data_IF_138611308510
#
_entry.id   IF_138611308510
#
_cell.length_a   1.000
_cell.length_b   1.000
_cell.length_c   1.000
_cell.angle_alpha   90.00
_cell.angle_beta   90.00
_cell.angle_gamma   90.00
#
_symmetry.space_group_name_H-M   'P 1'
#
loop_
_entity.id
_entity.type
_entity.pdbx_description
1 polymer ?
#
# COMPACT_ATOMS: atom_id res chain seq x y z
N UNK A 1 44.76 116.55 38.91
CA UNK A 1 43.23 115.90 39.08
C UNK A 1 42.39 115.22 37.85
N UNK A 2 42.72 113.63 38.97
CA UNK A 2 42.10 112.29 38.11
C UNK A 2 41.95 111.48 38.79
N UNK A 3 40.32 111.16 39.13
CA UNK A 3 39.81 110.40 40.46
C UNK A 3 39.93 108.95 39.71
N UNK A 4 40.50 107.76 40.41
CA UNK A 4 40.42 106.79 40.12
C UNK A 4 39.78 105.80 41.09
N UNK A 5 38.91 105.54 41.24
CA UNK A 5 38.15 104.51 41.64
C UNK A 5 38.24 103.26 41.96
N UNK A 6 38.14 103.17 43.65
CA UNK A 6 38.54 101.47 44.05
C UNK A 6 37.61 100.70 43.86
N UNK A 7 37.53 100.07 43.20
CA UNK A 7 36.74 98.49 43.30
C UNK A 7 37.13 96.93 43.99
N UNK A 8 36.48 97.11 45.26
CA UNK A 8 36.82 96.05 46.08
C UNK A 8 36.10 95.07 45.34
N UNK A 9 36.73 93.52 45.16
CA UNK A 9 36.21 92.61 44.79
C UNK A 9 36.58 91.81 45.47
N UNK A 10 36.33 90.88 46.56
CA UNK A 10 36.08 89.31 47.15
C UNK A 10 36.64 88.76 46.26
N UNK A 11 37.64 88.44 46.74
CA UNK A 11 38.52 86.49 46.67
C UNK A 11 37.45 85.64 46.99
N UNK A 12 36.42 85.30 46.57
CA UNK A 12 35.88 84.17 47.08
C UNK A 12 36.41 82.84 46.08
N UNK A 13 37.58 81.58 47.02
CA UNK A 13 37.60 80.57 46.51
C UNK A 13 36.68 79.93 46.18
N UNK A 14 36.48 79.63 44.77
CA UNK A 14 35.69 78.01 44.49
C UNK A 14 36.81 77.30 44.19
N UNK A 15 36.28 75.92 45.16
CA UNK A 15 36.90 75.09 45.24
C UNK A 15 36.13 73.71 43.93
N UNK A 16 36.78 73.62 42.53
CA UNK A 16 36.30 72.48 42.10
C UNK A 16 36.50 71.38 41.77
N UNK A 17 35.89 70.34 42.77
CA UNK A 17 35.90 68.87 42.74
C UNK A 17 36.04 68.36 41.81
N UNK A 18 36.90 67.59 40.91
CA UNK A 18 37.07 67.37 39.93
C UNK A 18 35.92 65.88 39.78
N UNK A 19 35.09 65.74 38.92
CA UNK A 19 33.88 64.90 38.38
C UNK A 19 34.26 63.82 37.55
N UNK A 20 35.89 63.80 37.63
CA UNK A 20 36.47 62.38 36.07
C UNK A 20 36.76 61.43 36.33
N UNK A 21 35.48 60.42 37.17
CA UNK A 21 35.79 59.08 37.67
C UNK A 21 36.16 58.20 36.03
N UNK A 22 37.42 57.59 36.23
CA UNK A 22 37.59 56.79 35.88
C UNK A 22 37.88 57.24 33.62
N UNK A 23 39.07 57.67 33.35
CA UNK A 23 39.45 57.17 32.13
C UNK A 23 39.72 55.50 31.80
N UNK A 24 38.76 54.97 31.30
CA UNK A 24 39.06 53.56 30.04
C UNK A 24 39.87 54.19 29.43
N UNK A 25 41.34 53.44 29.29
CA UNK A 25 42.15 53.74 28.52
C UNK A 25 41.74 52.50 27.18
N UNK A 26 40.64 52.85 25.99
CA UNK A 26 40.78 52.49 24.95
C UNK A 26 41.75 52.59 23.98
N UNK A 27 42.57 51.72 23.27
CA UNK A 27 43.18 51.96 22.42
C UNK A 27 42.82 52.40 21.27
N UNK A 28 42.86 53.82 20.78
CA UNK A 28 42.14 53.83 19.51
C UNK A 28 43.10 53.82 18.13
N UNK A 29 42.90 52.38 17.70
CA UNK A 29 43.13 51.85 16.22
C UNK A 29 42.80 52.36 15.43
N UNK A 30 43.93 53.38 15.04
CA UNK A 30 43.89 53.73 14.14
C UNK A 30 44.23 52.85 13.04
N UNK A 31 43.40 52.66 12.09
CA UNK A 31 43.42 51.40 11.01
C UNK A 31 42.26 51.98 10.03
N UNK A 32 43.01 51.72 8.83
CA UNK A 32 42.71 52.64 7.07
C UNK A 32 41.27 51.38 7.49
N UNK A 33 40.67 52.57 6.29
CA UNK A 33 39.07 51.84 6.02
C UNK A 33 38.85 50.47 5.40
N UNK A 34 40.37 49.97 4.91
CA UNK A 34 40.19 48.50 4.25
C UNK A 34 40.49 47.59 4.61
N UNK A 35 41.18 47.79 6.01
CA UNK A 35 42.00 47.14 7.59
C UNK A 35 40.22 46.88 7.86
N UNK A 36 39.30 48.18 7.93
CA UNK A 36 38.42 47.35 8.55
C UNK A 36 37.08 46.75 8.26
N UNK A 37 37.28 47.11 7.09
CA UNK A 37 36.14 46.02 6.74
C UNK A 37 36.79 44.89 6.08
N UNK A 38 37.84 44.44 5.96
CA UNK A 38 38.23 43.18 5.82
C UNK A 38 38.14 42.40 7.41
N UNK A 39 38.32 43.08 8.30
CA UNK A 39 38.09 42.83 9.93
C UNK A 39 36.70 42.86 10.25
N UNK A 40 35.91 43.44 9.60
CA UNK A 40 34.12 43.51 9.92
C UNK A 40 34.11 42.12 9.08
N UNK A 41 34.57 41.58 7.57
CA UNK A 41 33.86 40.68 6.87
C UNK A 41 33.86 39.42 7.72
N UNK A 42 35.38 39.44 8.52
CA UNK A 42 35.63 37.65 9.49
C UNK A 42 34.73 37.84 10.31
N UNK A 43 33.70 38.92 10.40
CA UNK A 43 33.25 38.44 11.64
C UNK A 43 31.35 38.06 11.02
N UNK A 44 31.84 38.04 9.83
CA UNK A 44 29.87 38.06 8.58
C UNK A 44 29.81 36.67 8.51
N UNK A 45 29.09 35.97 8.12
CA UNK A 45 28.54 34.70 6.94
C UNK A 45 29.22 35.08 6.13
N UNK A 46 29.77 33.78 5.34
CA UNK A 46 30.43 34.29 3.94
C UNK A 46 28.86 34.43 2.98
N UNK A 47 29.34 34.78 1.61
CA UNK A 47 28.44 34.85 0.70
C UNK A 47 28.15 33.49 0.61
N UNK A 48 26.67 33.59 0.79
CA UNK A 48 25.98 32.22 0.14
C UNK A 48 25.85 32.25 -1.46
N UNK A 49 25.42 31.46 -2.41
CA UNK A 49 25.47 31.15 -3.72
C UNK A 49 24.37 29.96 -3.84
N UNK A 50 23.31 30.17 -4.50
CA UNK A 50 22.33 29.52 -4.70
C UNK A 50 22.87 29.68 -6.76
N UNK A 51 22.46 28.66 -7.05
CA UNK A 51 22.77 28.13 -8.52
C UNK A 51 21.12 27.17 -8.88
N UNK A 52 19.95 28.22 -9.41
CA UNK A 52 19.01 27.72 -9.52
C UNK A 52 18.60 27.56 -10.70
N UNK A 53 18.33 25.92 -11.36
CA UNK A 53 18.28 25.33 -12.71
C UNK A 53 16.82 25.79 -12.51
N UNK A 54 15.62 26.66 -13.89
CA UNK A 54 14.95 26.93 -14.34
C UNK A 54 14.78 26.22 -15.96
N UNK A 55 13.27 25.67 -16.33
CA UNK A 55 13.36 25.87 -17.46
C UNK A 55 13.02 27.61 -18.72
N UNK A 56 13.99 27.72 -19.45
CA UNK A 56 13.66 28.54 -20.50
C UNK A 56 12.52 28.78 -21.06
N UNK A 57 11.30 29.65 -20.52
CA UNK A 57 10.14 30.09 -21.65
C UNK A 57 10.33 30.50 -22.86
N UNK A 58 9.57 30.76 -24.00
CA UNK A 58 9.87 31.70 -25.01
C UNK A 58 8.98 32.84 -25.06
N UNK A 59 8.09 32.91 -23.85
CA UNK A 59 7.06 33.76 -23.22
C UNK A 59 8.36 34.46 -21.99
N UNK A 60 8.51 36.07 -22.74
CA UNK A 60 9.27 36.43 -21.29
C UNK A 60 8.90 37.04 -20.11
N UNK A 61 7.62 36.76 -19.94
CA UNK A 61 6.79 37.09 -18.71
C UNK A 61 6.46 35.94 -17.89
N UNK A 62 6.12 34.70 -18.78
CA UNK A 62 6.64 33.20 -17.84
C UNK A 62 7.79 33.12 -17.36
N UNK A 63 9.41 33.25 -18.15
CA UNK A 63 10.63 33.47 -17.37
C UNK A 63 10.63 34.23 -15.90
N UNK A 64 9.59 35.32 -15.72
CA UNK A 64 9.63 36.54 -15.25
C UNK A 64 8.71 35.78 -13.46
N UNK A 65 7.75 35.27 -13.91
CA UNK A 65 7.02 34.63 -13.12
C UNK A 65 7.38 33.16 -12.52
N UNK A 66 8.16 32.41 -12.96
CA UNK A 66 9.59 31.43 -13.12
C UNK A 66 10.11 31.95 -11.73
N UNK A 67 11.26 32.46 -12.11
CA UNK A 67 12.04 33.05 -11.10
C UNK A 67 11.73 33.56 -9.75
N UNK A 68 10.43 34.81 -10.04
CA UNK A 68 9.69 35.22 -8.89
C UNK A 68 9.07 34.14 -8.51
N UNK A 69 8.90 32.64 -8.37
CA UNK A 69 8.34 31.80 -7.49
C UNK A 69 9.07 31.41 -7.04
N UNK A 70 10.64 31.38 -7.39
CA UNK A 70 11.58 30.90 -6.73
C UNK A 70 11.95 31.71 -5.65
N UNK A 71 12.23 33.18 -5.68
CA UNK A 71 12.92 33.96 -5.44
C UNK A 71 11.41 34.51 -3.96
N UNK A 72 10.35 34.42 -4.04
CA UNK A 72 9.09 34.76 -3.26
C UNK A 72 9.38 33.37 -1.98
N UNK A 73 10.18 32.14 -2.36
CA UNK A 73 10.65 31.38 -1.59
C UNK A 73 11.45 31.64 -0.51
N UNK A 74 12.52 32.60 -1.29
CA UNK A 74 13.50 33.06 -0.30
C UNK A 74 13.41 34.83 -0.01
N UNK A 75 11.57 34.96 0.73
CA UNK A 75 11.22 36.04 0.76
C UNK A 75 11.55 37.43 0.24
N UNK A 76 11.98 37.35 -1.27
CA UNK A 76 12.39 38.02 -2.07
C UNK A 76 11.73 38.24 -2.94
N UNK A 77 10.74 39.68 -3.06
CA UNK A 77 10.09 40.01 -3.99
C UNK A 77 10.78 40.78 -5.06
N UNK A 78 11.10 40.72 -6.75
CA UNK A 78 11.42 41.80 -7.02
C UNK A 78 10.47 41.64 -8.46
N UNK A 79 11.07 42.95 -8.88
CA UNK A 79 10.45 43.35 -10.45
C UNK A 79 11.67 42.68 -11.72
N UNK A 80 10.78 42.27 -12.50
CA UNK A 80 11.97 41.69 -13.37
C UNK A 80 11.64 42.28 -15.31
N UNK A 81 12.75 42.32 -15.30
CA UNK A 81 12.52 43.24 -17.02
C UNK A 81 14.00 42.12 -17.59
N UNK A 82 13.77 40.91 -18.11
CA UNK A 82 14.29 40.33 -18.72
C UNK A 82 14.04 40.32 -20.21
N UNK A 83 15.26 40.55 -20.67
CA UNK A 83 15.60 40.82 -22.44
C UNK A 83 16.68 40.03 -22.39
N UNK A 84 17.72 40.08 -21.93
CA UNK A 84 19.18 39.59 -21.38
C UNK A 84 19.71 39.07 -20.20
N UNK A 85 20.39 38.45 -20.09
CA UNK A 85 21.71 38.18 -18.75
C UNK A 85 21.58 39.59 -17.81
N UNK A 86 20.64 39.37 -16.89
CA UNK A 86 21.00 40.80 -16.13
C UNK A 86 20.95 40.32 -14.29
N UNK A 87 21.08 41.43 -13.96
CA UNK A 87 21.26 41.60 -12.86
C UNK A 87 20.84 42.95 -11.80
N UNK A 88 20.89 43.47 -10.45
CA UNK A 88 20.11 44.41 -9.73
C UNK A 88 21.12 45.01 -9.08
N UNK A 89 20.67 46.27 -9.05
CA UNK A 89 21.55 47.48 -8.37
C UNK A 89 21.53 47.07 -6.96
N UNK A 90 22.64 47.70 -6.18
CA UNK A 90 22.57 47.60 -5.01
C UNK A 90 21.58 48.01 -4.44
N UNK A 91 20.87 47.18 -3.22
CA UNK A 91 19.02 47.74 -2.54
C UNK A 91 18.11 47.47 -3.43
N UNK A 92 18.50 47.74 -4.75
CA UNK A 92 16.96 47.64 -5.81
C UNK A 92 16.54 46.08 -5.79
N UNK A 93 15.21 46.20 -6.23
CA UNK A 93 14.49 45.09 -6.33
C UNK A 93 14.01 44.36 -7.72
N UNK A 94 14.93 45.24 -8.88
CA UNK A 94 14.39 45.28 -10.13
C UNK A 94 15.77 44.60 -11.07
N UNK A 95 15.87 43.71 -11.64
CA UNK A 95 16.97 43.10 -12.57
C UNK A 95 16.82 43.99 -14.05
N UNK A 96 17.79 44.82 -13.99
CA UNK A 96 18.23 45.82 -14.92
C UNK A 96 19.47 45.91 -15.71
N UNK A 97 20.59 45.36 -14.67
CA UNK A 97 21.98 45.58 -15.24
C UNK A 97 22.46 44.38 -15.90
N UNK A 98 22.86 44.90 -17.58
CA UNK A 98 23.72 43.66 -18.45
C UNK A 98 24.71 43.17 -17.88
N UNK A 99 25.16 41.56 -17.72
CA UNK A 99 26.31 41.41 -17.38
C UNK A 99 27.36 41.28 -18.83
N UNK A 100 28.93 41.75 -18.33
CA UNK A 100 29.46 41.41 -19.63
C UNK A 100 29.96 39.90 -19.84
N UNK A 101 29.87 39.41 -21.00
CA UNK A 101 30.19 38.33 -21.80
C UNK A 101 29.63 37.34 -20.73
N UNK A 102 27.73 37.12 -20.61
CA UNK A 102 27.32 36.30 -20.04
C UNK A 102 27.91 34.92 -19.76
N UNK A 103 28.05 34.04 -19.03
CA UNK A 103 28.28 32.31 -19.44
C UNK A 103 26.87 31.79 -20.02
N UNK A 104 27.17 30.68 -20.80
CA UNK A 104 26.12 30.27 -21.34
C UNK A 104 24.92 29.36 -20.49
N UNK A 105 23.98 29.74 -20.86
CA UNK A 105 22.91 29.39 -20.23
C UNK A 105 22.42 30.25 -18.42
N UNK A 106 23.57 31.27 -18.70
CA UNK A 106 22.64 32.22 -17.69
C UNK A 106 21.68 32.89 -18.16
N UNK A 107 20.45 33.51 -17.40
CA UNK A 107 19.27 34.16 -17.48
C UNK A 107 19.07 35.18 -16.35
N UNK A 108 19.77 35.04 -15.59
CA UNK A 108 19.79 36.47 -14.97
C UNK A 108 20.36 36.25 -13.07
N UNK A 109 20.73 37.16 -12.49
CA UNK A 109 21.25 37.05 -10.93
C UNK A 109 20.44 38.15 -10.13
N UNK A 110 19.70 37.46 -9.11
CA UNK A 110 19.83 38.15 -8.16
C UNK A 110 20.60 38.31 -6.68
N UNK A 111 21.70 39.43 -6.64
CA UNK A 111 21.61 39.98 -5.45
C UNK A 111 21.45 40.45 -4.50
N UNK A 112 21.06 40.12 -3.27
CA UNK A 112 20.58 40.19 -1.90
C UNK A 112 21.63 41.20 -1.14
N UNK A 113 20.80 42.29 -1.07
CA UNK A 113 22.38 42.96 -0.50
C UNK A 113 22.49 42.74 1.43
N UNK A 114 23.65 43.44 1.43
CA UNK A 114 24.53 42.85 2.84
C UNK A 114 24.45 44.32 2.97
N UNK A 115 23.73 44.54 4.40
CA UNK A 115 23.90 46.06 5.03
C UNK A 115 25.10 46.18 5.97
N UNK A 116 25.84 47.17 5.17
CA UNK A 116 27.30 47.06 6.19
C UNK A 116 27.42 48.66 5.92
N UNK A 117 28.52 48.62 7.52
CA UNK A 117 28.90 50.56 8.27
C UNK A 117 29.17 51.52 7.37
N UNK A 118 30.39 50.21 6.56
CA UNK A 118 31.07 51.26 5.37
C UNK A 118 30.06 51.76 4.44
N UNK A 119 28.56 51.94 4.19
CA UNK A 119 27.97 51.90 3.09
C UNK A 119 28.51 51.24 1.55
N UNK A 120 28.59 51.02 1.48
CA UNK A 120 29.82 49.77 0.39
C UNK A 120 28.25 49.28 -0.35
N UNK A 121 28.25 49.16 -1.98
CA UNK A 121 27.74 48.56 -2.72
C UNK A 121 28.53 48.08 -3.56
N UNK A 122 28.23 47.13 -4.38
CA UNK A 122 28.73 46.79 -5.42
C UNK A 122 28.30 47.39 -6.85
N UNK A 123 28.99 47.81 -7.82
CA UNK A 123 28.72 48.29 -9.29
C UNK A 123 28.16 47.46 -9.91
N UNK A 124 27.23 48.51 -10.84
CA UNK A 124 26.38 48.27 -11.68
C UNK A 124 25.57 48.35 -12.93
N UNK A 125 27.14 49.41 -13.64
CA UNK A 125 27.35 49.26 -14.83
C UNK A 125 26.94 48.10 -15.63
N UNK A 126 26.00 47.81 -16.83
CA UNK A 126 25.57 47.58 -17.87
C UNK A 126 27.15 47.32 -18.64
N UNK A 127 27.06 46.05 -19.29
CA UNK A 127 28.01 45.22 -20.04
C UNK A 127 29.59 45.32 -19.16
N UNK A 128 29.81 45.64 -18.03
CA UNK A 128 31.36 46.41 -17.12
C UNK A 128 31.61 44.94 -16.85
N UNK A 129 31.00 44.20 -15.93
CA UNK A 129 31.04 43.04 -14.56
C UNK A 129 30.64 42.17 -15.40
N UNK A 130 31.36 41.19 -14.92
CA UNK A 130 30.95 39.50 -15.08
C UNK A 130 30.05 39.03 -14.09
N UNK A 131 29.79 37.91 -13.83
CA UNK A 131 29.28 36.71 -12.74
C UNK A 131 30.17 37.07 -11.21
N UNK A 132 31.65 36.72 -11.99
CA UNK A 132 32.74 36.03 -11.45
C UNK A 132 32.98 37.73 -10.44
N UNK A 133 33.10 38.52 -11.42
CA UNK A 133 33.77 40.46 -10.85
C UNK A 133 32.98 40.46 -9.81
N UNK A 134 31.48 40.25 -9.78
CA UNK A 134 30.42 41.19 -8.81
C UNK A 134 30.57 39.99 -7.51
N UNK A 135 30.48 38.93 -7.34
CA UNK A 135 31.00 37.55 -6.57
C UNK A 135 31.87 38.02 -5.88
N UNK A 136 32.92 38.75 -6.12
CA UNK A 136 34.07 39.22 -5.17
C UNK A 136 33.64 40.24 -3.95
N UNK A 137 32.45 41.00 -4.33
CA UNK A 137 31.40 42.22 -3.36
C UNK A 137 30.89 41.32 -2.25
N UNK A 138 31.63 40.97 -1.33
CA UNK A 138 31.16 39.92 -0.22
C UNK A 138 30.43 40.88 0.57
N UNK A 139 31.46 42.21 0.80
CA UNK A 139 31.32 42.92 1.39
C UNK A 139 29.42 44.19 1.21
N UNK A 140 29.19 43.43 0.31
CA UNK A 140 27.91 44.04 -0.49
C UNK A 140 26.92 43.11 -0.66
N UNK A 141 27.37 41.45 -1.08
CA UNK A 141 26.48 40.60 -1.13
C UNK A 141 25.98 39.68 0.24
N UNK A 142 25.23 39.60 0.35
CA UNK A 142 24.76 38.57 1.63
C UNK A 142 24.67 37.02 0.80
N UNK A 143 23.37 37.20 -0.74
CA UNK A 143 23.47 35.69 -1.13
C UNK A 143 22.94 36.78 -2.11
N UNK A 144 23.72 35.57 -3.39
CA UNK A 144 22.99 35.43 -5.08
C UNK A 144 22.49 34.34 -5.15
N UNK A 145 21.73 34.84 -6.23
CA UNK A 145 20.73 33.86 -6.24
C UNK A 145 20.90 33.61 -8.04
N UNK A 146 21.51 32.41 -8.85
CA UNK A 146 21.95 32.77 -9.86
C UNK A 146 21.20 31.53 -10.78
N UNK A 147 20.21 32.42 -11.61
CA UNK A 147 19.28 31.47 -12.53
C UNK A 147 19.63 30.90 -13.79
N UNK A 148 19.82 29.63 -14.00
CA UNK A 148 20.45 29.35 -15.30
C UNK A 148 19.36 28.46 -16.14
N UNK A 149 19.55 28.33 -17.35
CA UNK A 149 19.10 27.39 -18.48
C UNK A 149 18.95 26.26 -18.31
N UNK A 150 17.99 25.42 -17.71
CA UNK A 150 18.27 23.86 -17.04
C UNK A 150 18.78 23.04 -18.74
N UNK A 151 18.63 23.43 -20.03
CA UNK A 151 18.86 22.92 -21.15
C UNK A 151 20.42 23.28 -21.80
N UNK A 152 20.75 24.33 -21.35
CA UNK A 152 22.19 25.19 -22.05
C UNK A 152 23.29 25.07 -20.40
N UNK A 153 23.07 24.70 -19.36
CA UNK A 153 24.40 25.21 -18.25
C UNK A 153 25.27 24.24 -18.55
N UNK A 154 26.23 24.51 -18.23
CA UNK A 154 27.31 23.73 -18.82
C UNK A 154 28.04 22.78 -18.02
N UNK A 155 27.22 22.53 -16.97
CA UNK A 155 27.70 21.61 -15.75
C UNK A 155 26.48 20.75 -15.21
N UNK A 156 26.54 19.42 -15.61
CA UNK A 156 25.95 18.28 -14.97
C UNK A 156 25.87 18.26 -13.23
N UNK A 157 24.78 19.03 -13.05
CA UNK A 157 25.01 18.40 -11.45
C UNK A 157 25.41 16.36 -10.90
N UNK A 158 25.81 16.51 -10.13
CA UNK A 158 26.51 14.80 -10.03
C UNK A 158 25.43 14.00 -8.91
N UNK A 159 24.16 14.10 -9.37
CA UNK A 159 23.04 14.20 -8.62
C UNK A 159 22.68 12.62 -8.46
N UNK A 160 22.57 11.81 -7.30
CA UNK A 160 22.26 10.02 -7.62
C UNK A 160 20.86 10.21 -7.44
N UNK A 161 20.55 9.11 -7.77
CA UNK A 161 18.95 9.20 -8.39
C UNK A 161 18.50 7.12 -8.04
N UNK A 162 18.01 7.38 -7.09
CA UNK A 162 17.54 6.05 -6.64
C UNK A 162 16.03 5.58 -6.42
N UNK A 163 15.83 4.75 -7.29
CA UNK A 163 14.30 3.94 -7.59
C UNK A 163 14.21 2.96 -6.32
N UNK A 164 12.82 3.06 -5.45
CA UNK A 164 12.78 2.65 -4.31
C UNK A 164 11.39 1.80 -5.01
N UNK A 165 11.47 0.15 -5.09
CA UNK A 165 10.39 -0.56 -4.87
C UNK A 165 10.06 -1.14 -3.22
N UNK A 166 8.68 -0.82 -2.93
CA UNK A 166 8.23 -0.88 -1.96
C UNK A 166 7.07 -2.19 -2.03
N UNK A 167 7.58 -3.41 -1.56
CA UNK A 167 6.76 -4.62 -1.20
C UNK A 167 5.76 -3.87 -0.06
N UNK A 168 4.38 -4.31 0.00
CA UNK A 168 3.66 -3.99 0.69
C UNK A 168 2.09 -4.62 0.71
N UNK A 169 1.51 -4.56 1.67
CA UNK A 169 0.23 -5.46 1.41
C UNK A 169 -0.78 -4.04 1.13
N UNK A 170 -2.24 -4.24 0.13
CA UNK A 170 -2.96 -3.04 -0.25
C UNK A 170 -3.91 -2.44 1.29
N UNK A 171 -3.52 -3.42 2.20
CA UNK A 171 -4.26 -2.48 3.57
C UNK A 171 -3.32 -1.50 4.29
N UNK A 172 -1.82 -1.67 4.02
CA UNK A 172 -1.05 -0.63 4.76
C UNK A 172 -1.11 0.78 3.95
N UNK A 173 -0.33 1.56 4.64
CA UNK A 173 -0.60 3.26 4.15
C UNK A 173 1.05 3.28 3.47
N UNK A 174 0.78 3.94 2.44
CA UNK A 174 1.46 3.84 1.41
C UNK A 174 2.58 5.30 2.11
N UNK A 175 2.20 6.54 2.23
CA UNK A 175 2.58 7.42 2.89
C UNK A 175 3.35 7.28 3.85
N UNK A 176 2.78 6.07 4.58
CA UNK A 176 3.31 6.09 5.92
C UNK A 176 4.98 4.95 5.21
N UNK A 177 4.82 4.21 4.80
CA UNK A 177 5.65 3.31 3.97
C UNK A 177 7.04 4.23 3.91
N UNK A 178 6.54 4.82 2.78
CA UNK A 178 7.91 6.05 2.28
C UNK A 178 7.99 6.57 3.33
N UNK A 179 7.48 7.18 4.70
CA UNK A 179 8.27 7.75 5.67
C UNK A 179 9.33 6.81 6.29
N UNK A 180 8.80 5.70 6.71
CA UNK A 180 9.62 4.99 7.33
C UNK A 180 10.75 4.24 6.42
N UNK A 181 10.55 4.12 5.42
CA UNK A 181 12.17 4.16 4.43
C UNK A 181 13.27 5.01 4.67
N UNK A 182 12.33 6.28 4.63
CA UNK A 182 13.24 7.19 4.50
C UNK A 182 14.03 7.55 6.32
N UNK A 183 13.06 7.53 6.98
CA UNK A 183 13.74 6.90 8.21
C UNK A 183 15.04 5.84 9.11
N UNK A 184 14.44 4.68 8.76
CA UNK A 184 15.01 3.71 8.73
C UNK A 184 16.91 3.99 7.78
N UNK A 185 16.85 4.45 6.56
CA UNK A 185 17.82 5.16 5.66
C UNK A 185 18.62 6.11 6.28
N UNK A 186 18.16 6.55 7.60
CA UNK A 186 19.25 7.81 7.78
C UNK A 186 18.47 9.59 7.03
N UNK A 187 17.73 9.51 6.00
CA UNK A 187 17.72 10.36 4.80
C UNK A 187 16.61 11.78 5.66
N UNK A 188 15.62 11.22 6.60
CA UNK A 188 15.20 12.04 7.36
C UNK A 188 15.07 11.73 9.09
N UNK A 189 15.06 12.51 9.63
CA UNK A 189 15.10 12.29 11.47
C UNK A 189 13.69 11.72 11.92
N UNK A 190 12.78 12.95 11.13
CA UNK A 190 11.10 12.96 11.60
C UNK A 190 10.08 12.60 10.65
N UNK A 191 8.96 12.02 10.50
CA UNK A 191 8.01 12.11 9.74
C UNK A 191 8.03 13.49 8.73
N UNK A 192 8.14 13.26 7.58
CA UNK A 192 7.17 14.36 6.62
C UNK A 192 6.20 14.34 6.23
N UNK A 193 5.15 15.51 5.79
CA UNK A 193 3.90 15.47 5.16
C UNK A 193 4.45 14.66 3.24
N UNK A 194 3.91 13.27 2.98
CA UNK A 194 3.96 12.57 1.58
C UNK A 194 3.13 12.59 1.15
N UNK A 195 2.44 13.20 -0.27
CA UNK A 195 1.28 12.95 -0.93
C UNK A 195 1.72 12.48 -2.16
N UNK A 196 1.06 11.15 -2.34
CA UNK A 196 0.83 10.48 -3.49
C UNK A 196 0.84 10.99 -4.54
N UNK A 197 1.06 10.66 -6.29
CA UNK A 197 1.31 11.71 -7.07
C UNK A 197 1.71 13.00 -7.07
N UNK A 198 2.78 12.98 -6.26
CA UNK A 198 3.36 14.35 -5.60
C UNK A 198 4.96 14.09 -5.63
N UNK A 199 5.69 15.16 -5.54
CA UNK A 199 6.96 15.20 -5.07
C UNK A 199 7.23 16.35 -4.13
N UNK A 200 8.17 16.32 -3.24
CA UNK A 200 8.32 17.27 -2.36
C UNK A 200 8.66 18.72 -2.99
N UNK A 201 8.04 19.63 -3.13
CA UNK A 201 8.88 20.62 -3.82
C UNK A 201 9.82 21.34 -2.85
N UNK A 202 10.24 21.31 -1.62
CA UNK A 202 10.48 21.93 -0.84
C UNK A 202 11.15 20.71 0.38
N UNK A 203 11.85 20.66 0.97
CA UNK A 203 12.67 19.73 1.86
C UNK A 203 11.99 20.55 3.63
N UNK A 204 11.73 21.93 3.63
CA UNK A 204 11.87 22.41 4.77
C UNK A 204 10.22 22.85 5.51
N UNK A 205 9.71 23.52 4.60
CA UNK A 205 8.29 24.02 4.40
C UNK A 205 7.08 23.20 4.31
N UNK A 206 7.59 21.57 3.73
CA UNK A 206 6.61 20.33 3.66
C UNK A 206 5.59 20.97 2.40
N UNK A 207 6.10 22.26 1.67
CA UNK A 207 5.03 21.57 0.37
C UNK A 207 5.44 20.93 -1.25
N UNK A 208 4.19 20.11 -1.43
CA UNK A 208 3.95 19.27 -2.01
C UNK A 208 3.18 19.73 -3.26
N UNK A 209 4.66 18.85 -4.31
CA UNK A 209 3.49 19.59 -5.65
C UNK A 209 3.33 18.03 -6.54
N UNK A 210 2.04 18.49 -7.34
CA UNK A 210 1.69 17.48 -8.47
C UNK A 210 3.10 16.89 -9.32
N UNK A 211 3.39 15.83 -9.16
CA UNK A 211 4.21 15.13 -10.22
C UNK A 211 3.57 14.94 -11.48
N UNK A 212 4.10 15.82 -12.53
CA UNK A 212 3.86 15.80 -14.17
C UNK A 212 3.33 14.02 -14.29
N UNK A 213 2.96 14.22 -15.91
CA UNK A 213 2.02 13.00 -15.98
C UNK A 213 2.92 12.18 -16.77
N UNK A 214 3.53 11.32 -16.24
CA UNK A 214 4.18 9.79 -17.22
C UNK A 214 4.45 8.95 -16.56
N UNK A 215 4.82 8.00 -16.79
CA UNK A 215 5.32 6.64 -15.76
C UNK A 215 6.66 6.48 -16.22
N UNK A 216 8.02 6.39 -15.09
CA UNK A 216 9.17 6.24 -15.87
C UNK A 216 9.75 4.36 -16.13
N UNK A 217 9.93 3.95 -16.92
CA UNK A 217 10.58 2.83 -17.42
C UNK A 217 9.30 1.57 -17.34
N UNK A 218 7.96 2.14 -17.86
CA UNK A 218 6.77 0.95 -17.53
C UNK A 218 6.57 1.20 -15.89
N UNK A 219 7.31 1.50 -14.95
CA UNK A 219 6.76 1.80 -13.63
C UNK A 219 5.98 3.08 -13.31
N UNK A 220 4.96 2.91 -12.77
CA UNK A 220 4.30 4.21 -11.92
C UNK A 220 5.37 4.71 -10.72
N UNK A 221 5.45 5.87 -11.02
CA UNK A 221 6.25 6.36 -9.54
C UNK A 221 5.18 7.10 -9.02
N UNK A 222 4.69 6.72 -7.63
CA UNK A 222 3.87 7.10 -6.80
C UNK A 222 4.06 8.29 -5.81
N UNK A 223 5.50 8.61 -5.93
CA UNK A 223 6.11 9.79 -4.52
C UNK A 223 7.64 9.93 -4.94
N UNK A 224 7.96 11.13 -5.28
CA UNK A 224 9.57 11.73 -5.09
C UNK A 224 9.70 12.27 -4.03
N UNK A 225 10.57 12.10 -3.56
CA UNK A 225 11.52 12.34 -2.34
C UNK A 225 12.60 13.10 -2.60
N UNK A 226 13.18 14.31 -2.69
CA UNK A 226 14.26 14.96 -2.76
C UNK A 226 15.25 15.73 -1.36
N UNK A 227 16.22 15.31 -1.41
CA UNK A 227 16.94 15.60 0.38
C UNK A 227 17.38 17.09 0.48
N UNK A 228 17.25 17.69 -0.70
CA UNK A 228 17.35 19.27 -0.52
C UNK A 228 16.93 20.40 -1.67
N UNK A 229 17.09 21.21 -1.61
CA UNK A 229 16.33 22.49 -2.72
C UNK A 229 14.97 22.64 -2.77
N UNK A 230 14.87 23.55 -3.88
CA UNK A 230 13.49 24.04 -4.26
C UNK A 230 13.36 23.35 -5.84
N UNK A 231 11.84 23.37 -5.75
CA UNK A 231 11.59 23.09 -7.16
C UNK A 231 10.23 23.18 -7.49
N UNK A 232 9.77 24.24 -8.55
CA UNK A 232 8.78 24.74 -9.00
C UNK A 232 8.49 24.49 -10.51
N UNK A 233 7.94 23.40 -11.08
CA UNK A 233 7.72 23.12 -12.52
C UNK A 233 6.15 22.84 -12.39
N UNK A 234 5.33 23.34 -13.77
CA UNK A 234 4.21 23.21 -14.20
C UNK A 234 3.90 21.90 -14.40
N UNK A 235 3.19 20.78 -13.82
CA UNK A 235 3.26 19.52 -14.20
C UNK A 235 2.47 19.38 -15.51
N UNK A 236 1.62 20.14 -16.10
CA UNK A 236 1.06 19.72 -17.24
C UNK A 236 1.85 20.33 -18.48
N UNK A 237 2.95 20.43 -18.28
CA UNK A 237 3.64 21.51 -19.05
C UNK A 237 5.10 20.69 -19.62
N UNK A 238 5.41 19.44 -18.89
CA UNK A 238 6.79 18.87 -18.67
C UNK A 238 6.10 17.71 -17.83
N UNK A 239 7.38 16.55 -18.19
CA UNK A 239 7.67 15.39 -17.48
C UNK A 239 8.38 15.40 -16.55
N UNK A 240 8.40 14.02 -16.24
CA UNK A 240 8.89 13.31 -15.29
C UNK A 240 10.54 13.71 -15.44
N UNK A 241 10.88 13.59 -16.73
CA UNK A 241 12.26 13.67 -17.17
C UNK A 241 12.97 15.24 -16.64
N UNK A 242 12.15 15.92 -17.00
CA UNK A 242 12.45 17.40 -16.85
C UNK A 242 12.34 17.93 -15.28
N UNK A 243 11.16 17.47 -14.72
CA UNK A 243 11.77 17.00 -12.81
C UNK A 243 12.60 17.21 -12.48
N UNK A 244 13.24 15.89 -12.74
CA UNK A 244 14.42 15.32 -12.38
C UNK A 244 16.03 15.85 -13.37
N UNK A 245 15.65 17.22 -13.75
CA UNK A 245 16.97 17.98 -14.37
C UNK A 245 17.35 19.06 -13.52
N UNK A 246 15.88 19.17 -12.14
CA UNK A 246 15.63 20.34 -11.46
C UNK A 246 15.98 20.02 -9.91
N UNK A 247 17.53 19.36 -9.79
CA UNK A 247 17.90 19.02 -8.70
C UNK A 247 18.05 20.22 -7.53
N UNK A 248 18.62 21.62 -7.74
CA UNK A 248 18.78 23.00 -7.32
C UNK A 248 19.07 22.71 -6.08
N UNK A 249 20.60 21.95 -5.45
CA UNK A 249 20.95 21.71 -4.40
C UNK A 249 20.67 20.52 -4.01
N UNK A 250 19.65 20.08 -4.42
CA UNK A 250 19.85 18.16 -3.62
C UNK A 250 21.05 17.51 -4.16
N UNK A 251 21.31 16.34 -3.60
CA UNK A 251 22.62 15.52 -3.56
C UNK A 251 22.01 14.08 -4.11
N UNK A 252 20.67 13.63 -3.84
CA UNK A 252 20.06 12.07 -3.74
C UNK A 252 18.52 12.66 -3.80
N UNK A 253 18.03 11.91 -5.10
CA UNK A 253 16.88 11.83 -5.21
C UNK A 253 16.17 10.44 -5.20
N UNK A 254 15.03 10.35 -4.85
CA UNK A 254 14.51 9.03 -4.28
C UNK A 254 13.07 8.79 -5.22
N UNK A 255 12.69 8.12 -5.92
CA UNK A 255 11.67 7.98 -6.45
C UNK A 255 11.15 6.68 -5.96
N UNK A 256 9.54 6.85 -5.35
CA UNK A 256 8.90 5.71 -4.85
C UNK A 256 7.72 4.97 -5.64
N UNK A 257 8.25 3.37 -5.69
CA UNK A 257 6.57 2.76 -6.53
C UNK A 257 6.75 1.34 -5.62
N UNK A 258 5.34 1.48 -5.57
CA UNK A 258 4.95 0.11 -4.99
C UNK A 258 4.47 -1.15 -5.39
N UNK A 259 4.94 -2.14 -5.42
CA UNK A 259 4.17 -3.80 -5.47
C UNK A 259 3.45 -4.14 -4.00
N UNK A 260 1.77 -4.20 -4.67
CA UNK A 260 1.20 -4.14 -3.76
C UNK A 260 0.25 -5.55 -4.05
N UNK A 261 0.31 -6.23 -3.09
CA UNK A 261 0.01 -7.83 -2.85
C UNK A 261 -0.83 -7.95 -2.37
N UNK A 262 -2.15 -8.49 -2.62
CA UNK A 262 -3.12 -9.02 -1.79
C UNK A 262 -2.90 -10.14 -0.83
N UNK A 263 -3.58 -9.80 0.58
CA UNK A 263 -3.14 -11.04 1.51
C UNK A 263 -4.44 -12.25 0.68
N UNK A 264 -3.58 -13.21 1.14
CA UNK A 264 -4.09 -14.98 1.04
C UNK A 264 -4.79 -14.93 2.27
N UNK A 265 -6.26 -15.33 2.30
CA UNK A 265 -7.38 -15.87 3.44
C UNK A 265 -8.08 -16.78 2.95
N UNK A 266 -7.61 -18.40 3.79
CA UNK A 266 -8.38 -19.55 3.57
C UNK A 266 -9.18 -19.63 4.69
N UNK A 267 -10.31 -20.00 4.62
CA UNK A 267 -11.57 -20.36 5.34
C UNK A 267 -12.55 -21.54 5.53
N UNK A 268 -11.86 -22.28 6.18
CA UNK A 268 -12.55 -23.76 5.92
C UNK A 268 -14.32 -23.76 6.95
N UNK A 269 -15.24 -23.77 6.57
CA UNK A 269 -16.64 -23.57 7.32
C UNK A 269 -16.73 -25.17 7.67
N UNK A 270 -17.69 -25.36 8.82
CA UNK A 270 -18.45 -26.28 8.96
C UNK A 270 -19.34 -26.67 8.36
N UNK A 271 -18.99 -27.98 8.29
CA UNK A 271 -19.65 -29.19 6.98
C UNK A 271 -21.56 -28.91 7.07
N UNK A 272 -22.08 -28.99 6.42
CA UNK A 272 -23.32 -28.20 5.83
C UNK A 272 -23.64 -29.19 4.83
N UNK A 273 -25.07 -29.37 5.31
CA UNK A 273 -26.25 -30.06 4.32
C UNK A 273 -26.24 -29.41 3.03
N UNK A 274 -26.25 -28.10 2.46
CA UNK A 274 -26.12 -27.28 1.54
C UNK A 274 -24.86 -26.57 1.63
N UNK A 275 -23.85 -26.99 1.32
CA UNK A 275 -22.32 -26.26 1.32
C UNK A 275 -22.47 -24.94 0.33
N UNK A 276 -23.39 -24.81 -0.29
CA UNK A 276 -23.30 -23.38 -0.87
C UNK A 276 -24.20 -22.31 -0.52
N UNK A 277 -25.26 -22.88 0.32
CA UNK A 277 -25.94 -22.16 1.09
C UNK A 277 -24.59 -21.46 2.84
N UNK A 278 -23.95 -22.33 3.06
CA UNK A 278 -23.23 -22.20 4.29
C UNK A 278 -22.04 -21.24 3.93
N UNK A 279 -21.57 -21.09 2.27
CA UNK A 279 -20.81 -20.21 1.60
C UNK A 279 -21.10 -18.68 1.80
N UNK A 280 -22.76 -19.02 1.02
CA UNK A 280 -23.37 -17.79 0.97
C UNK A 280 -23.98 -17.04 2.37
N UNK A 281 -24.19 -17.87 2.92
CA UNK A 281 -24.59 -16.99 4.40
C UNK A 281 -23.20 -16.37 5.15
N UNK A 282 -22.56 -17.34 5.41
CA UNK A 282 -21.02 -16.94 6.21
C UNK A 282 -20.18 -15.32 5.42
N UNK A 283 -20.82 -15.28 3.62
CA UNK A 283 -20.46 -13.67 3.23
C UNK A 283 -21.11 -12.77 3.50
N UNK A 284 -22.52 -13.14 3.78
CA UNK A 284 -23.20 -12.29 4.31
C UNK A 284 -23.19 -11.62 5.48
N UNK A 285 -22.84 -12.71 6.30
CA UNK A 285 -22.33 -12.39 8.12
C UNK A 285 -21.22 -11.23 8.20
N UNK A 286 -20.38 -11.48 6.99
CA UNK A 286 -19.26 -10.88 6.97
C UNK A 286 -18.60 -9.72 5.87
N UNK A 287 -20.36 -9.38 5.36
CA UNK A 287 -20.26 -7.98 5.18
C UNK A 287 -19.71 -8.07 3.76
N UNK A 288 -19.04 -8.90 2.71
CA UNK A 288 -18.45 -9.64 1.81
C UNK A 288 -19.69 -9.44 0.34
N UNK A 289 -20.62 -9.10 0.72
CA UNK A 289 -21.66 -9.59 -0.19
C UNK A 289 -21.82 -8.65 -1.72
N UNK A 290 -21.30 -7.40 -0.99
CA UNK A 290 -20.91 -6.18 -1.88
C UNK A 290 -19.78 -5.80 -2.69
N UNK A 291 -18.84 -6.90 -2.99
CA UNK A 291 -18.09 -7.49 -3.97
C UNK A 291 -18.78 -7.32 -5.09
N UNK A 292 -18.05 -6.53 -6.76
CA UNK A 292 -19.24 -6.58 -7.77
C UNK A 292 -19.36 -7.88 -8.33
N UNK A 293 -21.04 -7.92 -8.96
CA UNK A 293 -21.49 -9.32 -9.09
C UNK A 293 -21.49 -9.96 -7.78
N UNK A 294 -23.23 -10.24 -7.59
CA UNK A 294 -23.83 -11.52 -7.66
C UNK A 294 -23.25 -12.34 -8.53
N UNK A 295 -22.42 -13.10 -8.44
CA UNK A 295 -21.52 -13.80 -9.70
C UNK A 295 -23.35 -14.70 -9.81
N UNK A 296 -23.41 -15.11 -10.74
CA UNK A 296 -24.06 -16.14 -11.52
C UNK A 296 -24.16 -17.07 -10.28
N UNK A 297 -25.27 -17.89 -9.80
CA UNK A 297 -25.05 -19.61 -9.43
C UNK A 297 -23.69 -19.99 -9.47
N UNK A 298 -23.06 -19.83 -10.60
CA UNK A 298 -22.17 -21.25 -11.44
C UNK A 298 -21.17 -20.89 -11.85
N UNK A 299 -19.87 -20.00 -10.64
CA UNK A 299 -18.86 -20.27 -10.33
C UNK A 299 -18.10 -20.56 -9.15
N UNK A 300 -18.54 -22.05 -8.25
CA UNK A 300 -18.05 -22.47 -7.51
C UNK A 300 -17.46 -24.06 -7.90
N UNK A 301 -16.19 -23.95 -7.50
CA UNK A 301 -15.50 -25.37 -7.76
C UNK A 301 -16.12 -26.52 -6.71
N UNK A 302 -16.82 -27.46 -7.53
CA UNK A 302 -17.22 -28.63 -6.73
C UNK A 302 -16.49 -29.56 -6.90
N UNK A 303 -16.03 -30.41 -5.97
CA UNK A 303 -15.21 -32.00 -6.23
C UNK A 303 -16.65 -32.92 -5.41
N UNK A 304 -16.99 -34.08 -6.02
CA UNK A 304 -17.32 -35.18 -5.79
C UNK A 304 -16.51 -36.08 -5.34
N UNK A 305 -16.23 -36.59 -4.42
CA UNK A 305 -15.80 -37.63 -3.39
C UNK A 305 -16.62 -38.94 -3.38
N UNK A 306 -16.43 -40.36 -3.90
CA UNK A 306 -17.13 -41.40 -3.36
C UNK A 306 -16.67 -42.00 -2.34
N UNK A 307 -17.66 -42.44 -1.79
CA UNK A 307 -17.08 -42.73 -0.12
C UNK A 307 -18.08 -44.26 0.14
N UNK A 308 -17.58 -45.02 0.71
CA UNK A 308 -18.15 -46.20 1.08
C UNK A 308 -18.05 -46.47 2.73
N UNK A 309 -19.23 -47.33 3.20
CA UNK A 309 -19.03 -48.06 4.40
C UNK A 309 -19.16 -49.36 4.05
N UNK A 310 -18.39 -49.78 4.54
CA UNK A 310 -18.70 -51.39 4.69
C UNK A 310 -18.84 -52.08 5.72
N UNK A 311 -19.59 -53.36 6.02
CA UNK A 311 -19.86 -54.72 7.32
C UNK A 311 -20.12 -55.54 6.64
N UNK A 312 -19.60 -56.44 7.34
CA UNK A 312 -19.84 -58.21 7.37
C UNK A 312 -21.10 -58.69 8.46
N UNK A 313 -21.62 -60.00 7.88
CA UNK A 313 -22.44 -60.53 8.68
C UNK A 313 -22.24 -62.50 8.10
N UNK A 314 -21.48 -62.67 9.60
CA UNK A 314 -20.85 -64.51 9.52
C UNK A 314 -21.92 -64.90 9.32
N UNK A 315 -22.30 -66.05 8.71
CA UNK A 315 -22.78 -67.35 8.30
C UNK A 315 -22.27 -68.62 8.95
N UNK A 316 -22.92 -69.59 9.07
CA UNK A 316 -22.18 -70.94 8.93
C UNK A 316 -21.35 -71.39 7.96
N UNK A 317 -21.53 -70.61 6.28
CA UNK A 317 -20.75 -71.28 5.22
C UNK A 317 -20.05 -69.51 4.85
N UNK A 318 -18.97 -69.12 5.84
CA UNK A 318 -18.56 -68.33 5.63
C UNK A 318 -18.74 -66.78 6.13
N UNK A 319 -18.85 -65.80 5.13
CA UNK A 319 -19.57 -64.68 5.44
C UNK A 319 -20.11 -63.57 4.33
N UNK A 320 -21.09 -62.97 4.62
CA UNK A 320 -21.53 -61.93 3.43
C UNK A 320 -21.02 -60.18 4.08
N UNK A 321 -20.72 -59.52 2.73
CA UNK A 321 -20.17 -58.36 2.73
C UNK A 321 -21.41 -57.24 1.87
N UNK A 322 -21.61 -56.23 2.93
CA UNK A 322 -22.40 -55.14 2.16
C UNK A 322 -21.74 -53.91 2.07
N UNK A 323 -21.57 -53.42 1.28
CA UNK A 323 -21.00 -51.78 1.02
C UNK A 323 -22.15 -50.84 0.64
N UNK A 324 -21.98 -49.82 1.77
CA UNK A 324 -22.99 -48.66 1.44
C UNK A 324 -22.39 -47.75 0.99
N UNK A 325 -22.08 -47.24 -0.56
CA UNK A 325 -21.70 -46.12 -1.27
C UNK A 325 -22.52 -44.83 -1.14
N UNK A 326 -21.99 -43.87 -0.92
CA UNK A 326 -22.30 -42.56 -0.37
C UNK A 326 -21.54 -41.40 -1.29
N UNK A 327 -22.04 -40.27 -2.13
CA UNK A 327 -21.02 -39.12 -2.59
C UNK A 327 -21.10 -37.96 -1.39
N UNK A 328 -20.06 -37.72 -0.97
CA UNK A 328 -19.52 -36.57 -0.35
C UNK A 328 -19.40 -35.45 -1.50
N UNK A 329 -19.95 -34.00 -0.84
CA UNK A 329 -19.59 -32.64 -1.89
C UNK A 329 -18.60 -31.95 -1.21
N UNK A 330 -17.62 -31.43 -1.85
CA UNK A 330 -16.51 -30.40 -1.51
C UNK A 330 -16.91 -29.14 -2.14
N UNK A 331 -16.97 -28.24 -1.91
CA UNK A 331 -17.60 -26.79 -2.28
C UNK A 331 -16.44 -25.96 -1.99
N UNK A 332 -15.76 -24.75 -2.99
CA UNK A 332 -14.65 -24.13 -2.86
C UNK A 332 -15.32 -23.05 -3.61
N UNK A 333 -15.19 -21.48 -2.80
CA UNK A 333 -15.25 -20.74 -3.94
C UNK A 333 -13.84 -19.87 -3.54
N UNK A 334 -13.25 -19.13 -4.53
CA UNK A 334 -12.44 -18.28 -4.97
C UNK A 334 -12.95 -16.75 -5.59
N UNK A 335 -12.39 -15.45 -4.10
CA UNK A 335 -13.08 -14.25 -4.80
C UNK A 335 -11.77 -12.79 -4.28
N UNK A 336 -11.68 -12.21 -4.42
CA UNK A 336 -11.54 -11.25 -4.51
C UNK A 336 -12.01 -9.57 -3.66
N UNK A 337 -11.39 -8.81 -2.73
CA UNK A 337 -11.63 -7.68 -2.32
C UNK A 337 -10.72 -6.72 -2.94
N UNK A 338 -10.70 -5.33 -2.23
CA UNK A 338 -9.62 -4.72 -2.61
C UNK A 338 -7.93 -5.04 -1.87
N UNK A 339 -8.47 -5.70 -0.35
CA UNK A 339 -7.08 -5.63 0.45
C UNK A 339 -6.53 -7.57 0.25
N UNK A 340 -7.52 -8.08 -0.19
CA UNK A 340 -7.64 -9.78 0.24
C UNK A 340 -7.82 -10.22 -0.46
N UNK A 341 -7.47 -11.81 -1.22
CA UNK A 341 -7.53 -12.90 -1.74
C UNK A 341 -8.52 -14.14 -0.95
N UNK A 342 -10.04 -14.12 -0.71
CA UNK A 342 -10.05 -15.56 -0.30
C UNK A 342 -10.55 -16.53 -0.67
N UNK A 343 -10.51 -17.33 -0.15
CA UNK A 343 -10.88 -19.43 -0.35
C UNK A 343 -11.23 -20.21 1.17
N UNK A 344 -12.64 -19.75 0.24
CA UNK A 344 -14.33 -20.30 1.54
C UNK A 344 -13.91 -21.96 1.13
N UNK A 345 -13.74 -22.67 1.84
CA UNK A 345 -14.26 -24.77 1.39
C UNK A 345 -15.59 -24.58 2.23
N UNK A 346 -16.20 -25.54 1.82
CA UNK A 346 -17.26 -26.37 2.77
C UNK A 346 -17.79 -27.75 1.93
N UNK A 347 -17.90 -28.31 3.26
CA UNK A 347 -18.61 -29.87 2.82
C UNK A 347 -19.67 -30.22 3.13
N UNK A 348 -20.23 -31.78 2.73
CA UNK A 348 -21.03 -32.20 3.74
C UNK A 348 -20.58 -33.69 4.31
N UNK A 349 -19.44 -34.03 4.36
CA UNK A 349 -19.12 -35.21 4.83
C UNK A 349 -19.65 -35.69 5.95
N UNK A 350 -19.30 -35.17 6.81
CA UNK A 350 -19.29 -35.14 8.57
C UNK A 350 -21.27 -35.55 8.36
N UNK A 351 -21.98 -34.89 7.76
CA UNK A 351 -23.27 -35.55 7.88
C UNK A 351 -23.46 -36.10 6.92
N UNK A 352 -23.26 -36.69 5.83
CA UNK A 352 -23.72 -37.52 5.29
C UNK A 352 -22.47 -38.94 5.89
N UNK A 353 -21.55 -39.14 6.71
CA UNK A 353 -20.99 -40.38 7.34
C UNK A 353 -21.80 -40.55 8.15
N UNK A 354 -22.35 -39.51 9.07
CA UNK A 354 -23.40 -39.88 10.30
C UNK A 354 -24.88 -40.65 9.54
N UNK A 355 -25.49 -39.81 8.37
CA UNK A 355 -26.73 -41.00 8.08
C UNK A 355 -25.85 -41.85 7.76
N UNK A 356 -25.18 -42.20 7.23
CA UNK A 356 -24.54 -43.86 6.16
C UNK A 356 -25.18 -44.40 7.47
N UNK A 357 -23.94 -43.99 8.78
CA UNK A 357 -23.96 -45.10 9.91
C UNK A 357 -25.34 -45.50 10.29
N UNK A 358 -26.06 -44.62 10.67
CA UNK A 358 -27.74 -44.90 10.95
C UNK A 358 -28.36 -45.49 10.17
N UNK A 359 -28.12 -45.63 8.88
CA UNK A 359 -28.61 -46.16 7.53
C UNK A 359 -27.91 -47.73 7.87
N UNK A 360 -27.25 -47.36 7.76
CA UNK A 360 -26.06 -48.97 8.29
C UNK A 360 -26.62 -49.85 9.68
N UNK A 361 -26.92 -49.03 10.33
CA UNK A 361 -27.76 -49.63 11.53
C UNK A 361 -29.07 -49.99 11.69
N UNK A 362 -29.94 -49.44 11.06
CA UNK A 362 -31.53 -49.94 10.35
C UNK A 362 -31.71 -51.11 9.54
N UNK A 363 -30.05 -51.02 8.84
CA UNK A 363 -30.17 -52.12 8.01
C UNK A 363 -29.24 -53.33 8.43
N UNK A 364 -28.38 -53.01 9.26
CA UNK A 364 -28.51 -54.85 10.28
C UNK A 364 -29.37 -54.86 10.94
N UNK A 365 -29.97 -54.09 11.87
CA UNK A 365 -31.05 -54.52 12.37
C UNK A 365 -32.19 -55.30 11.46
N UNK A 366 -32.60 -54.65 10.18
CA UNK A 366 -33.15 -55.58 9.32
C UNK A 366 -32.78 -57.32 9.29
N UNK A 367 -31.76 -56.84 8.78
CA UNK A 367 -30.51 -58.10 8.67
C UNK A 367 -31.24 -59.48 9.79
N UNK A 368 -30.85 -58.68 11.05
CA UNK A 368 -30.84 -59.16 12.20
C UNK A 368 -32.55 -59.71 12.40
N UNK A 369 -33.07 -59.21 11.97
CA UNK A 369 -35.34 -59.78 12.21
C UNK A 369 -35.60 -60.69 10.70
N UNK A 370 -34.78 -60.82 9.96
CA UNK A 370 -35.05 -61.52 8.57
C UNK A 370 -35.52 -62.95 9.28
N UNK A 371 -36.38 -63.57 8.58
CA UNK A 371 -36.91 -64.95 8.83
C UNK A 371 -35.91 -66.09 8.66
N UNK A 372 -35.41 -65.73 7.29
CA UNK A 372 -34.13 -66.87 6.35
C UNK A 372 -32.95 -66.02 6.83
N UNK A 373 -32.07 -66.79 6.99
CA UNK A 373 -30.49 -65.97 7.60
C UNK A 373 -29.55 -66.85 6.39
N UNK A 374 -29.05 -65.58 5.46
CA UNK A 374 -27.69 -66.11 4.90
C UNK A 374 -27.01 -67.34 5.35
N UNK A 375 -26.94 -68.04 4.29
CA UNK A 375 -25.74 -69.52 4.77
C UNK A 375 -26.67 -70.86 5.61
N UNK A 376 -27.73 -70.80 5.83
CA UNK A 376 -28.78 -71.35 6.69
C UNK A 376 -28.92 -72.80 6.08
N UNK A 377 -29.44 -73.71 6.39
CA UNK A 377 -30.38 -74.89 5.56
C UNK A 377 -31.36 -75.01 6.73
N UNK A 378 -32.86 -74.48 5.73
CA UNK A 378 -33.68 -74.31 6.71
C UNK A 378 -35.14 -75.51 6.24
N UNK A 379 -35.62 -76.71 6.90
CA UNK A 379 -36.41 -77.75 6.16
C UNK A 379 -37.87 -76.91 5.95
N UNK A 380 -38.73 -77.53 5.34
CA UNK A 380 -40.11 -77.03 4.57
C UNK A 380 -41.05 -76.68 5.93
N UNK A 381 -40.54 -77.20 7.24
CA UNK A 381 -41.37 -77.04 8.44
C UNK A 381 -40.79 -75.59 9.39
N UNK A 382 -39.61 -75.19 9.02
CA UNK A 382 -38.88 -74.02 9.66
C UNK A 382 -39.34 -73.19 8.90
N UNK A 383 -39.53 -73.28 7.55
CA UNK A 383 -39.91 -71.99 6.66
C UNK A 383 -41.55 -71.81 6.91
N UNK A 384 -42.56 -72.82 6.85
CA UNK A 384 -43.57 -72.62 7.20
C UNK A 384 -44.52 -72.13 8.77
N UNK A 385 -43.23 -72.41 9.34
CA UNK A 385 -43.24 -72.05 10.67
C UNK A 385 -43.21 -70.68 10.94
N UNK A 386 -42.34 -70.07 9.77
CA UNK A 386 -41.59 -68.74 9.88
C UNK A 386 -42.70 -67.77 8.70
N UNK A 387 -43.38 -68.28 8.03
CA UNK A 387 -44.29 -67.17 7.10
C UNK A 387 -45.87 -67.12 7.07
N UNK A 388 -46.24 -68.86 8.10
CA UNK A 388 -47.46 -68.98 7.97
C UNK A 388 -48.27 -70.02 6.54
N UNK A 389 -49.75 -70.12 6.90
CA UNK A 389 -50.59 -70.18 5.83
C UNK A 389 -51.11 -69.77 4.99
N UNK A 390 -50.23 -68.73 4.63
CA UNK A 390 -50.86 -67.73 3.36
C UNK A 390 -50.21 -67.50 2.86
N UNK A 391 -50.17 -67.16 1.28
CA UNK A 391 -49.42 -66.65 0.59
C UNK A 391 -49.10 -65.30 0.52
N UNK A 392 -47.44 -64.95 0.38
CA UNK A 392 -47.70 -63.57 0.39
C UNK A 392 -46.30 -63.33 -0.45
N UNK A 393 -46.00 -61.68 -0.51
CA UNK A 393 -44.57 -61.17 -1.24
C UNK A 393 -43.66 -61.43 0.05
N UNK A 394 -42.31 -61.17 -0.23
CA UNK A 394 -41.32 -61.65 1.38
C UNK A 394 -40.14 -60.93 0.00
N UNK A 395 -38.93 -60.16 0.74
CA UNK A 395 -38.33 -59.68 0.21
C UNK A 395 -36.76 -59.93 0.72
N UNK A 396 -36.05 -59.62 -0.45
CA UNK A 396 -34.29 -59.99 0.05
C UNK A 396 -33.65 -58.71 0.50
N UNK A 397 -32.46 -59.09 0.70
CA UNK A 397 -32.04 -57.86 1.15
C UNK A 397 -31.08 -56.73 0.15
N UNK A 398 -31.43 -57.03 -1.13
CA UNK A 398 -31.50 -56.10 -2.07
C UNK A 398 -32.92 -55.44 -2.70
N UNK A 399 -33.96 -55.78 -1.76
CA UNK A 399 -35.11 -55.26 -2.00
C UNK A 399 -35.93 -55.96 -3.14
N UNK A 400 -35.21 -57.55 -3.63
CA UNK A 400 -36.30 -58.25 -4.82
C UNK A 400 -37.34 -58.79 -3.86
N UNK A 401 -38.36 -58.71 -4.65
CA UNK A 401 -39.80 -59.29 -4.47
C UNK A 401 -39.72 -60.56 -4.69
N UNK A 402 -39.89 -61.94 -3.95
CA UNK A 402 -39.98 -63.40 -4.09
C UNK A 402 -41.49 -63.71 -3.78
N UNK A 403 -42.09 -64.63 -4.32
CA UNK A 403 -43.40 -65.19 -3.72
C UNK A 403 -43.43 -66.17 -2.98
N UNK A 404 -43.68 -66.10 -1.62
CA UNK A 404 -44.06 -67.05 -1.29
C UNK A 404 -45.40 -67.70 -1.84
N UNK A 405 -45.45 -68.98 -2.15
CA UNK A 405 -46.91 -69.53 -2.57
C UNK A 405 -47.36 -70.58 -1.66
N UNK A 406 -48.86 -70.36 -0.97
CA UNK A 406 -49.25 -71.69 -0.09
C UNK A 406 -49.96 -72.37 -1.01
N UNK A 407 -50.12 -73.77 -0.66
CA UNK A 407 -51.10 -74.13 -1.55
C UNK A 407 -52.18 -75.54 -0.90
N UNK A 408 -53.05 -75.28 -0.68
CA UNK A 408 -53.90 -76.03 0.15
C UNK A 408 -54.31 -77.04 -0.30
N UNK A 409 -53.89 -78.25 0.46
CA UNK A 409 -53.97 -80.08 -0.54
C UNK A 409 -55.16 -80.82 0.68
N UNK A 410 -55.40 -81.72 -0.51
CA UNK A 410 -56.53 -82.30 0.50
C UNK A 410 -56.18 -83.23 2.33
N UNK A 411 -54.46 -83.89 1.74
CA UNK A 411 -54.01 -84.63 2.46
C UNK A 411 -52.58 -84.04 3.07
N UNK A 412 -51.91 -82.97 2.66
CA UNK A 412 -50.91 -82.20 3.07
C UNK A 412 -51.10 -80.98 1.76
N UNK A 413 -50.52 -79.91 2.57
CA UNK A 413 -50.10 -78.57 2.21
C UNK A 413 -49.01 -78.43 1.49
N UNK A 414 -48.87 -77.90 0.22
CA UNK A 414 -47.48 -77.09 -0.07
C UNK A 414 -46.96 -76.16 -0.33
N UNK A 415 -45.77 -75.75 0.34
CA UNK A 415 -45.27 -74.47 0.20
C UNK A 415 -43.91 -74.04 -0.92
N UNK A 416 -44.02 -73.21 -1.56
CA UNK A 416 -43.58 -72.83 -2.29
C UNK A 416 -42.51 -71.15 -2.47
N UNK A 417 -41.45 -70.46 -2.57
CA UNK A 417 -40.60 -69.79 -3.09
C UNK A 417 -40.09 -69.46 -4.49
N UNK A 418 -40.72 -68.76 -5.20
CA UNK A 418 -40.89 -68.39 -6.64
C UNK A 418 -40.90 -69.84 -7.33
N UNK A 419 -41.93 -70.75 -6.92
CA UNK A 419 -41.86 -72.14 -7.94
C UNK A 419 -40.75 -73.15 -6.86
N UNK A 420 -40.21 -72.79 -6.35
CA UNK A 420 -38.92 -73.94 -5.83
C UNK A 420 -39.33 -74.37 -4.27
N UNK A 421 -39.44 -75.91 -3.94
CA UNK A 421 -39.17 -76.42 -3.01
C UNK A 421 -38.68 -75.32 -1.67
N UNK A 422 -38.96 -74.76 -0.69
CA UNK A 422 -38.97 -74.24 0.26
C UNK A 422 -37.41 -75.33 1.55
N UNK A 423 -37.80 -76.43 1.13
CA UNK A 423 -36.43 -77.33 2.01
C UNK A 423 -34.94 -77.35 1.72
N UNK A 424 -34.16 -76.28 1.88
CA UNK A 424 -32.91 -75.56 1.15
C UNK A 424 -32.10 -75.22 1.45
N UNK A 425 -30.53 -74.81 1.55
CA UNK A 425 -29.79 -73.80 1.95
C UNK A 425 -30.16 -72.87 1.30
N UNK A 426 -30.44 -71.63 1.99
CA UNK A 426 -30.51 -69.80 1.24
C UNK A 426 -29.35 -68.98 1.56
N UNK A 427 -28.95 -68.52 0.19
CA UNK A 427 -27.90 -67.80 0.37
C UNK A 427 -28.31 -66.14 -0.14
N UNK A 428 -29.78 -65.88 0.49
CA UNK A 428 -30.06 -64.15 0.58
C UNK A 428 -31.14 -64.54 2.04
N UNK A 429 -30.61 -63.53 2.51
CA UNK A 429 -31.78 -63.15 3.07
C UNK A 429 -33.45 -62.58 3.04
N UNK A 430 -34.27 -63.58 3.95
CA UNK A 430 -35.49 -63.52 3.65
C UNK A 430 -36.28 -62.71 4.54
N UNK A 431 -37.49 -61.49 4.56
CA UNK A 431 -38.84 -61.59 5.60
C UNK A 431 -39.88 -61.26 4.66
N UNK A 432 -41.06 -60.74 5.24
CA UNK A 432 -42.17 -60.16 4.98
C UNK A 432 -41.64 -58.87 4.95
N UNK A 433 -40.73 -58.19 5.29
CA UNK A 433 -40.64 -56.35 5.46
C UNK A 433 -39.53 -56.35 4.40
N UNK A 434 -39.68 -55.27 3.47
CA UNK A 434 -38.92 -54.46 2.73
C UNK A 434 -37.51 -54.41 3.46
N UNK A 435 -36.46 -54.16 2.98
CA UNK A 435 -35.18 -53.39 3.83
C UNK A 435 -35.51 -52.15 3.89
N UNK A 436 -35.09 -51.29 4.45
CA UNK A 436 -34.60 -49.80 4.87
C UNK A 436 -34.05 -49.36 3.59
N UNK A 437 -34.89 -48.42 3.08
CA UNK A 437 -34.59 -47.47 2.31
C UNK A 437 -33.41 -46.41 2.47
N UNK A 438 -32.31 -46.59 1.22
CA UNK A 438 -31.34 -45.51 1.31
C UNK A 438 -31.72 -43.97 1.18
N UNK A 439 -31.43 -43.25 2.18
CA UNK A 439 -31.59 -42.06 2.45
C UNK A 439 -31.11 -40.89 0.98
N UNK A 440 -32.17 -40.40 0.54
CA UNK A 440 -32.15 -39.55 -0.41
C UNK A 440 -30.87 -38.56 -0.66
N UNK A 441 -29.89 -38.04 0.35
CA UNK A 441 -29.26 -37.36 1.01
C UNK A 441 -27.83 -38.12 0.40
N UNK A 442 -28.10 -39.29 0.40
CA UNK A 442 -27.02 -40.61 0.46
C UNK A 442 -26.83 -40.59 -1.27
N UNK A 443 -27.51 -39.98 -2.06
CA UNK A 443 -27.03 -40.07 -3.37
C UNK A 443 -26.98 -38.72 -3.85
#
# INVERSE_FOLDING_TARGET
MLIIILFHLSSHSVSAHSYFHRQTKSNIKLADCETLQQEWLTFQPKTKRYDINIFKSTDSIENKKNINSYLAYFNCNIEILLSTPSFNSYQNKILINDFKNPPQGLLGVYFKPRINPFKKGYPDESYKYTLEDLLEYEIAIEEAFVFWDVNQKPQEENVNKELIIINMFADQNQEEAINQYLIENNIIKKPKIIKLGCYNATTNTGLVLPLPTETLNSLKIEAIYFDDGIRIIDSNKHNLNDLLKLSNGAKNIYLFAFNIQKRKVVIELHDSLDPYQAIRNWKRENNLYTSLTLIKEGEYDKEIKEVEIGFEVSAPIGSKKFNIPFKVKIVSHLFETDNNIYLLLCNDSSFKIKLAKQYQTNYINWLNQCYIKYGFYYSGDEVRAKFGRSSRIIYDENGNQHYYKYITGFIFDDWYIDGNECSKRYYQFLDTTSPPTKPQELD
#
